data_IF_991474509940
#
_entry.id   IF_991474509940
#
_cell.length_a   1.000
_cell.length_b   1.000
_cell.length_c   1.000
_cell.angle_alpha   90.00
_cell.angle_beta   90.00
_cell.angle_gamma   90.00
#
_symmetry.space_group_name_H-M   'P 1'
#
loop_
_entity.id
_entity.type
_entity.pdbx_description
1 polymer ?
#
# COMPACT_ATOMS: atom_id res chain seq x y z
N UNK A 1 -2.79 -0.76 24.75
CA UNK A 1 -2.18 -0.92 23.09
C UNK A 1 -1.88 0.66 22.81
N UNK A 2 -0.94 1.14 22.44
CA UNK A 2 -0.36 1.97 22.09
C UNK A 2 -1.26 2.96 20.78
N UNK A 3 -2.06 3.50 21.49
CA UNK A 3 -2.79 4.22 20.17
C UNK A 3 -1.78 5.30 18.77
N UNK A 4 -0.23 5.18 19.12
CA UNK A 4 0.42 6.14 18.80
C UNK A 4 0.65 5.61 17.19
N UNK A 5 0.70 4.75 16.47
CA UNK A 5 0.73 4.24 15.19
C UNK A 5 -0.06 4.21 14.54
N UNK A 6 -0.69 5.54 13.58
CA UNK A 6 -1.58 5.54 12.47
C UNK A 6 -0.94 4.39 11.45
N UNK A 7 -2.60 4.00 10.66
CA UNK A 7 -2.25 2.82 9.49
C UNK A 7 -1.07 3.14 8.94
N UNK A 8 -1.44 4.92 8.38
CA UNK A 8 -0.24 4.89 7.09
C UNK A 8 1.15 4.70 7.89
N UNK A 9 1.75 4.87 8.86
CA UNK A 9 3.20 5.11 9.35
C UNK A 9 3.65 2.84 8.83
N UNK A 10 2.49 2.61 9.25
CA UNK A 10 3.00 0.85 8.66
C UNK A 10 3.33 0.78 7.67
N UNK A 11 2.22 1.73 6.27
CA UNK A 11 2.74 1.22 4.99
C UNK A 11 3.97 2.19 4.41
N UNK A 12 4.05 2.90 5.01
CA UNK A 12 5.22 3.93 4.78
C UNK A 12 6.66 3.51 5.06
N UNK A 13 6.61 2.77 6.05
CA UNK A 13 7.69 1.48 6.79
C UNK A 13 7.79 0.37 5.65
N UNK A 14 7.03 0.51 4.57
CA UNK A 14 7.75 -0.68 3.48
C UNK A 14 6.86 -0.16 1.96
N UNK A 15 7.12 1.22 1.87
CA UNK A 15 6.43 1.51 0.48
C UNK A 15 6.79 3.27 0.06
N UNK A 16 6.08 3.75 -0.86
CA UNK A 16 5.73 5.56 -0.57
C UNK A 16 4.16 6.06 -0.92
N UNK A 17 3.77 6.84 -0.55
CA UNK A 17 2.41 7.00 -0.47
C UNK A 17 2.10 8.30 -1.71
N UNK A 18 1.21 7.24 -2.35
CA UNK A 18 1.35 8.52 -4.13
C UNK A 18 0.08 9.14 -4.26
N UNK A 19 -1.15 8.81 -2.86
CA UNK A 19 -2.16 9.62 -2.76
C UNK A 19 -2.30 9.56 -1.35
N UNK A 20 -3.28 10.32 -1.13
CA UNK A 20 -4.10 10.39 0.49
C UNK A 20 -4.22 9.22 0.94
N UNK A 21 -4.86 8.39 0.58
CA UNK A 21 -5.25 6.86 0.78
C UNK A 21 -4.99 6.28 -0.27
N UNK A 22 -3.31 6.05 -0.95
CA UNK A 22 -3.51 5.60 -2.23
C UNK A 22 -1.75 5.34 -1.97
N UNK A 23 -1.18 3.97 -1.58
CA UNK A 23 0.44 3.67 -1.59
C UNK A 23 0.74 2.06 -2.19
N UNK A 24 2.05 2.61 -2.68
CA UNK A 24 2.68 2.08 -3.74
C UNK A 24 3.55 1.19 -2.59
N UNK A 25 3.95 -0.35 -2.10
CA UNK A 25 4.87 -1.05 -1.63
C UNK A 25 5.43 -2.01 -2.16
N UNK A 26 6.62 -2.31 -2.24
CA UNK A 26 7.60 -3.07 -2.72
C UNK A 26 7.63 -4.39 -1.68
N UNK A 27 6.60 -5.81 -0.86
CA UNK A 27 7.06 -6.61 -0.22
C UNK A 27 7.17 -7.99 -1.13
N UNK A 28 7.75 -8.82 -0.18
CA UNK A 28 7.53 -9.87 -0.04
C UNK A 28 6.00 -10.78 0.02
N UNK A 29 5.60 -11.94 -0.61
CA UNK A 29 4.39 -12.82 0.52
C UNK A 29 4.99 -12.69 2.04
N UNK A 30 5.72 -12.96 2.76
CA UNK A 30 5.41 -13.19 3.85
C UNK A 30 5.38 -11.54 4.31
N UNK A 31 6.04 -10.76 3.85
CA UNK A 31 5.69 -9.17 4.46
C UNK A 31 4.02 -8.43 4.54
N UNK A 32 3.74 -8.50 2.92
CA UNK A 32 2.48 -9.00 2.78
C UNK A 32 1.27 -9.52 3.31
N UNK A 33 1.38 -10.75 3.69
CA UNK A 33 0.47 -11.56 5.08
C UNK A 33 0.84 -10.88 6.22
N UNK A 34 2.09 -10.09 7.03
CA UNK A 34 2.39 -9.31 7.87
C UNK A 34 0.95 -7.94 8.07
N UNK A 35 1.03 -7.50 7.01
CA UNK A 35 0.84 -6.26 6.37
C UNK A 35 -0.72 -6.53 6.91
N UNK A 36 -1.80 -7.65 6.15
CA UNK A 36 -2.94 -8.11 6.26
C UNK A 36 -3.01 -7.42 8.07
N UNK A 37 -2.52 -8.63 8.69
CA UNK A 37 -2.56 -8.65 10.04
C UNK A 37 -2.62 -7.63 10.60
N UNK A 38 -1.64 -6.96 10.51
CA UNK A 38 -1.59 -5.06 11.23
C UNK A 38 -2.33 -4.57 10.89
N UNK A 39 -3.37 -4.18 9.95
CA UNK A 39 -4.29 -3.12 9.11
C UNK A 39 -5.57 -3.73 9.44
N UNK A 40 -5.24 -5.26 9.43
CA UNK A 40 -6.78 -5.58 10.38
C UNK A 40 -7.84 -4.79 11.21
N UNK A 41 -7.12 -4.58 12.35
CA UNK A 41 -7.83 -3.70 13.08
C UNK A 41 -8.05 -2.23 12.63
N UNK A 42 -7.83 -1.72 11.43
CA UNK A 42 -8.17 -0.44 11.05
C UNK A 42 -9.27 -0.31 10.09
N UNK A 43 -10.10 -1.57 9.99
CA UNK A 43 -11.25 -1.34 8.50
C UNK A 43 -12.73 -1.95 9.65
N UNK A 44 -12.37 -1.47 10.99
CA UNK A 44 -13.97 -1.31 11.54
C UNK A 44 -15.07 -0.61 10.80
N UNK A 45 -16.01 -0.96 11.14
CA UNK A 45 -17.26 -0.11 11.10
C UNK A 45 -17.32 -0.41 9.15
N UNK A 46 -17.07 0.98 8.50
CA UNK A 46 -17.48 1.29 7.04
C UNK A 46 -16.05 1.34 6.42
N UNK A 47 -14.97 1.69 7.19
CA UNK A 47 -13.45 1.22 6.44
C UNK A 47 -13.32 0.21 5.71
N UNK A 48 -12.35 0.43 4.89
CA UNK A 48 -11.87 -0.81 3.85
C UNK A 48 -10.35 -0.43 3.32
N UNK A 49 -9.72 -1.56 3.22
CA UNK A 49 -8.12 -2.14 2.88
C UNK A 49 -8.57 -2.66 1.73
N UNK A 50 -7.80 -2.57 0.52
CA UNK A 50 -7.93 -3.44 -1.02
C UNK A 50 -6.11 -4.00 -0.96
N UNK A 51 -5.84 -4.27 -1.14
CA UNK A 51 -4.46 -4.97 -1.59
C UNK A 51 -4.59 -5.62 -2.96
N UNK A 52 -3.97 -4.34 -4.22
CA UNK A 52 -4.13 -5.24 -5.47
C UNK A 52 -2.48 -5.31 -5.67
N UNK A 53 -2.09 -6.91 -5.86
CA UNK A 53 -0.59 -7.26 -6.49
C UNK A 53 -0.43 -7.01 -8.15
N UNK A 54 0.55 -6.46 -8.31
CA UNK A 54 0.88 -5.55 -9.44
C UNK A 54 1.91 -6.43 -9.71
N UNK A 55 1.96 -6.84 -10.75
CA UNK A 55 3.45 -7.78 -11.27
C UNK A 55 3.96 -6.92 -12.41
N UNK A 56 5.27 -7.02 -12.89
CA UNK A 56 6.39 -5.79 -13.24
C UNK A 56 5.45 -5.59 -15.10
N UNK A 57 5.04 -6.54 -15.23
CA UNK A 57 4.20 -6.45 -16.72
C UNK A 57 2.83 -5.39 -16.68
N UNK A 58 2.01 -5.57 -15.46
CA UNK A 58 0.80 -4.83 -15.18
C UNK A 58 1.45 -3.45 -14.86
N UNK A 59 2.38 -3.22 -14.10
CA UNK A 59 3.18 -1.95 -13.66
C UNK A 59 3.29 -1.20 -14.69
N UNK A 60 4.09 -1.81 -15.72
CA UNK A 60 4.59 -1.51 -17.23
C UNK A 60 3.69 -0.91 -18.00
N UNK A 61 2.00 -0.77 -17.61
CA UNK A 61 0.84 -0.38 -18.31
C UNK A 61 0.41 0.66 -17.22
N UNK A 62 0.86 1.13 -16.13
CA UNK A 62 0.54 2.03 -15.47
C UNK A 62 0.36 3.50 -16.44
N UNK A 63 -0.68 4.27 -16.27
CA UNK A 63 -0.91 5.68 -16.97
C UNK A 63 -1.14 6.54 -15.48
N UNK A 64 0.19 7.33 -15.57
CA UNK A 64 0.22 8.74 -14.76
C UNK A 64 -0.55 9.69 -15.55
N UNK A 65 -1.50 10.17 -14.94
CA UNK A 65 -1.73 11.47 -15.21
C UNK A 65 -2.20 12.63 -13.95
N UNK A 66 -1.11 13.79 -14.28
CA UNK A 66 -1.02 14.58 -13.10
C UNK A 66 0.88 14.58 -13.26
N UNK A 67 1.06 15.57 -12.06
CA UNK A 67 2.17 15.52 -11.06
C UNK A 67 2.45 14.52 -10.40
N UNK A 68 3.41 13.65 -10.33
CA UNK A 68 3.64 12.29 -9.43
C UNK A 68 5.02 11.83 -9.66
N UNK A 69 5.66 11.04 -8.85
CA UNK A 69 6.95 10.80 -9.23
C UNK A 69 6.45 9.13 -9.05
N UNK A 70 6.79 8.30 -10.64
CA UNK A 70 6.56 7.11 -10.55
C UNK A 70 7.81 5.71 -10.22
N UNK A 71 7.40 5.30 -9.18
CA UNK A 71 8.05 4.02 -8.89
C UNK A 71 8.44 2.99 -9.62
N UNK A 72 9.75 2.74 -10.01
CA UNK A 72 9.96 1.73 -11.19
C UNK A 72 10.32 0.45 -10.91
N UNK A 73 9.67 -0.20 -9.53
CA UNK A 73 9.81 -1.77 -9.01
C UNK A 73 8.65 -2.37 -9.22
N UNK A 74 8.74 -3.76 -9.27
CA UNK A 74 7.23 -4.41 -9.04
C UNK A 74 6.32 -3.84 -7.60
N UNK A 75 5.55 -3.21 -7.61
CA UNK A 75 4.83 -2.56 -6.63
C UNK A 75 3.11 -3.31 -6.44
N UNK A 76 2.80 -3.43 -4.84
CA UNK A 76 1.53 -3.70 -4.47
C UNK A 76 0.97 -2.54 -4.08
N UNK A 77 -0.46 -2.15 -4.64
CA UNK A 77 -1.05 -0.82 -4.49
C UNK A 77 -1.91 -1.31 -3.51
N UNK A 78 -2.18 -0.38 -2.82
CA UNK A 78 -3.24 -0.42 -1.24
C UNK A 78 -4.17 1.15 -1.60
N UNK A 79 -5.38 0.44 -1.75
CA UNK A 79 -6.89 1.42 -1.60
C UNK A 79 -7.65 1.09 -0.91
#
# INVERSE_FOLDING_TARGET
>A
MDYGKRWQNILLDHGVRVQYSVFECLVDAKTLDKLVVMLSPFTEGNDSIRFYQICEACLKKMVLLGSGDVTEEVLFHLV
#
